data_IF_839480789579
#
_entry.id   IF_839480789579
#
_cell.length_a   1.000
_cell.length_b   1.000
_cell.length_c   1.000
_cell.angle_alpha   90.00
_cell.angle_beta   90.00
_cell.angle_gamma   90.00
#
_symmetry.space_group_name_H-M   'P 1'
#
loop_
_entity.id
_entity.type
_entity.pdbx_description
1 polymer ?
#
# COMPACT_ATOMS: atom_id res chain seq x y z
N UNK A 1 0.71 3.15 -13.17
CA UNK A 1 2.56 2.77 -12.45
C UNK A 1 2.38 1.19 -12.05
N UNK A 2 2.74 0.24 -12.31
CA UNK A 2 2.60 -1.10 -11.28
C UNK A 2 3.63 -0.81 -9.90
N UNK A 3 3.70 -0.89 -8.70
CA UNK A 3 4.40 -0.70 -7.83
C UNK A 3 4.54 -1.88 -7.00
N UNK A 4 6.22 -2.64 -7.03
CA UNK A 4 6.42 -3.94 -6.45
C UNK A 4 7.17 -3.84 -5.03
N UNK A 5 7.15 -2.17 -4.97
CA UNK A 5 8.15 -2.00 -3.60
C UNK A 5 7.39 -2.10 -2.28
N UNK A 6 7.76 -2.23 -1.51
CA UNK A 6 7.17 -2.03 -0.25
C UNK A 6 6.63 -0.90 0.60
N UNK A 7 5.67 -1.15 1.31
CA UNK A 7 4.87 0.14 1.89
C UNK A 7 5.54 1.33 2.06
N UNK A 8 6.38 1.15 3.40
CA UNK A 8 7.16 1.68 3.87
C UNK A 8 8.79 2.89 2.86
N UNK A 9 8.60 1.67 1.98
CA UNK A 9 10.00 2.13 0.77
C UNK A 9 9.12 3.20 -0.30
N UNK A 10 8.32 2.64 -0.26
CA UNK A 10 7.11 3.74 -1.62
C UNK A 10 6.35 4.86 -1.00
N UNK A 11 6.25 4.95 0.49
CA UNK A 11 5.68 6.02 0.89
C UNK A 11 7.07 7.13 1.43
N UNK A 12 7.94 6.30 1.82
CA UNK A 12 9.57 7.17 2.00
C UNK A 12 10.07 7.46 0.62
N UNK A 13 9.95 6.89 -0.38
CA UNK A 13 10.35 7.54 -1.76
C UNK A 13 9.29 9.07 -2.04
N UNK A 14 7.87 8.61 -2.21
CA UNK A 14 6.54 10.05 -2.01
C UNK A 14 7.31 11.01 -1.53
N UNK A 15 7.44 10.78 0.24
CA UNK A 15 7.36 12.06 0.54
C UNK A 15 8.41 12.93 0.63
N UNK A 16 9.57 11.82 0.59
CA UNK A 16 10.88 12.45 0.04
C UNK A 16 10.68 13.08 -1.23
N UNK A 17 10.49 13.18 -1.88
CA UNK A 17 10.57 14.06 -3.50
C UNK A 17 9.33 15.07 -3.11
N UNK A 18 7.82 14.85 -2.49
CA UNK A 18 6.95 16.14 -2.24
C UNK A 18 8.04 16.81 -1.48
N UNK A 19 8.65 16.59 -0.55
CA UNK A 19 9.49 17.38 0.81
C UNK A 19 10.16 18.24 -0.19
N UNK A 20 11.28 17.64 -1.16
CA UNK A 20 12.31 18.66 -1.69
C UNK A 20 11.50 19.14 -3.30
N UNK A 21 10.34 19.28 -3.44
CA UNK A 21 9.95 19.88 -4.39
C UNK A 21 9.21 21.30 -3.76
N UNK A 22 8.85 20.95 -1.94
CA UNK A 22 7.83 22.13 -1.41
C UNK A 22 6.87 22.19 -1.21
N UNK A 23 6.67 20.93 -1.19
CA UNK A 23 4.73 20.77 -1.20
C UNK A 23 4.51 20.50 0.36
N UNK A 24 3.44 21.94 0.74
CA UNK A 24 2.70 21.91 1.69
C UNK A 24 1.55 20.90 2.44
N UNK A 25 1.11 20.08 1.43
CA UNK A 25 -0.01 19.25 1.92
C UNK A 25 0.64 17.65 1.59
N UNK A 26 -0.17 17.41 1.79
CA UNK A 26 -0.03 15.42 1.74
C UNK A 26 -1.30 14.79 2.01
N UNK A 27 -1.38 14.87 1.08
CA UNK A 27 -3.38 14.47 0.32
C UNK A 27 -3.01 12.89 0.01
N UNK A 28 -3.62 11.85 0.73
CA UNK A 28 -3.85 10.66 0.64
C UNK A 28 -5.12 9.71 0.58
N UNK A 29 -5.88 8.80 -0.06
CA UNK A 29 -6.71 8.12 -0.21
C UNK A 29 -6.72 7.71 1.06
N UNK A 30 -7.82 7.35 2.40
CA UNK A 30 -8.20 5.92 3.20
C UNK A 30 -9.74 5.86 3.29
N UNK A 31 -9.94 4.87 3.79
CA UNK A 31 -11.33 4.07 4.15
C UNK A 31 -11.81 5.46 5.43
N UNK A 32 -11.22 5.99 6.02
CA UNK A 32 -11.96 6.70 6.98
C UNK A 32 -10.85 7.54 7.63
N UNK A 33 -11.44 8.24 9.12
CA UNK A 33 -10.26 8.64 10.25
C UNK A 33 -9.78 10.01 9.25
N UNK A 34 -9.56 11.13 10.08
CA UNK A 34 -8.77 12.00 10.01
C UNK A 34 -7.59 12.86 10.23
N UNK A 35 -7.09 13.99 10.36
CA UNK A 35 -5.48 14.00 10.96
C UNK A 35 -5.15 13.52 11.94
N UNK A 36 -6.12 13.49 13.34
CA UNK A 36 -5.98 13.31 14.40
C UNK A 36 -5.73 11.94 14.61
N UNK A 37 -6.69 11.45 13.91
CA UNK A 37 -6.91 9.50 13.73
C UNK A 37 -5.26 8.95 13.27
N UNK A 38 -4.61 9.89 12.32
CA UNK A 38 -3.57 9.79 11.96
C UNK A 38 -2.52 9.76 13.02
N UNK A 39 -2.75 10.56 13.23
CA UNK A 39 -1.57 11.34 14.71
C UNK A 39 -1.18 10.33 15.75
N UNK A 40 -2.76 10.10 15.98
CA UNK A 40 -2.76 8.89 17.16
C UNK A 40 -2.22 7.94 16.85
N UNK A 41 -2.36 7.11 15.52
CA UNK A 41 -1.70 5.68 15.13
C UNK A 41 -0.31 5.62 14.64
N UNK A 42 0.38 7.27 14.07
CA UNK A 42 1.84 7.63 13.95
C UNK A 42 2.36 7.08 15.88
N UNK A 43 2.03 7.86 16.79
CA UNK A 43 2.27 8.03 18.29
C UNK A 43 2.21 6.43 18.68
N UNK A 44 0.85 6.03 18.77
CA UNK A 44 1.30 4.87 19.10
C UNK A 44 2.08 3.67 18.24
N UNK A 45 2.69 3.23 16.35
CA UNK A 45 2.81 3.16 16.03
C UNK A 45 4.86 3.50 16.86
N UNK A 46 4.81 4.60 16.71
CA UNK A 46 6.31 5.30 17.46
C UNK A 46 6.85 4.36 18.83
N UNK A 47 5.78 4.89 19.91
CA UNK A 47 5.83 4.23 21.12
C UNK A 47 5.86 2.44 21.27
N UNK A 48 5.85 1.77 20.20
CA UNK A 48 6.19 0.47 20.06
C UNK A 48 7.15 -0.01 19.19
N UNK A 49 8.01 0.95 18.57
CA UNK A 49 8.83 1.02 18.06
C UNK A 49 10.39 -0.22 17.89
N UNK A 50 10.44 -0.11 19.81
CA UNK A 50 11.78 -0.20 20.11
C UNK A 50 11.26 -1.73 20.81
N UNK A 51 10.09 -2.37 20.79
CA UNK A 51 9.33 -3.85 21.40
C UNK A 51 9.26 -4.88 19.85
N UNK A 52 9.57 -4.25 18.49
CA UNK A 52 8.67 -5.03 17.72
C UNK A 52 9.95 -5.84 17.44
N UNK A 53 10.74 -5.55 17.13
CA UNK A 53 12.13 -6.74 17.19
C UNK A 53 12.40 -7.72 17.69
N UNK A 54 12.03 -7.59 19.21
CA UNK A 54 12.03 -8.88 20.34
C UNK A 54 10.82 -9.15 19.55
N UNK A 55 9.67 -8.99 19.99
CA UNK A 55 8.19 -9.39 19.31
C UNK A 55 8.10 -10.06 17.90
N UNK A 56 8.67 -9.91 17.07
CA UNK A 56 8.80 -10.59 15.81
C UNK A 56 9.73 -11.83 16.35
N UNK A 57 10.92 -11.67 16.82
CA UNK A 57 12.29 -12.92 17.13
C UNK A 57 11.52 -14.32 18.54
N UNK A 58 10.63 -13.67 18.97
CA UNK A 58 9.66 -14.13 19.74
C UNK A 58 8.00 -14.97 19.17
N UNK A 59 8.00 -14.36 17.89
CA UNK A 59 6.69 -14.81 17.18
C UNK A 59 6.75 -15.18 15.64
N UNK A 60 7.80 -15.80 15.63
CA UNK A 60 8.47 -16.26 13.93
C UNK A 60 7.49 -17.02 13.39
N UNK A 61 6.55 -17.60 13.65
CA UNK A 61 5.43 -18.47 12.83
C UNK A 61 4.40 -17.48 12.49
N UNK A 62 4.51 -16.21 12.44
CA UNK A 62 3.34 -15.41 12.23
C UNK A 62 3.78 -14.72 11.28
N UNK A 63 2.99 -13.51 10.02
CA UNK A 63 3.73 -13.00 9.14
C UNK A 63 4.00 -11.97 10.12
N UNK A 64 4.56 -10.66 9.34
CA UNK A 64 5.11 -9.37 10.21
C UNK A 64 3.87 -8.59 10.41
N UNK A 65 3.09 -8.65 9.57
CA UNK A 65 1.78 -7.80 9.90
C UNK A 65 0.93 -8.54 10.74
N UNK A 66 0.84 -9.78 10.87
CA UNK A 66 0.49 -10.44 12.00
C UNK A 66 0.85 -9.79 13.24
N UNK A 67 2.16 -9.86 13.37
CA UNK A 67 2.68 -9.68 14.85
C UNK A 67 2.55 -8.55 15.05
N UNK A 68 2.49 -7.21 14.12
CA UNK A 68 2.69 -5.74 14.58
C UNK A 68 1.03 -5.74 14.84
N UNK A 69 0.15 -6.02 14.21
CA UNK A 69 -1.37 -6.07 14.95
C UNK A 69 -1.44 -6.59 16.48
N UNK A 70 -1.08 -7.78 16.42
CA UNK A 70 -0.77 -8.48 17.98
C UNK A 70 -0.29 -7.80 19.07
N UNK A 71 0.96 -6.94 18.83
CA UNK A 71 1.38 -6.20 19.19
C UNK A 71 0.33 -5.26 19.87
N UNK A 72 0.27 -4.42 18.41
CA UNK A 72 -0.68 -3.35 18.83
C UNK A 72 -1.81 -3.37 19.55
N UNK A 73 -2.82 -4.64 19.46
CA UNK A 73 -3.56 -4.75 20.07
C UNK A 73 -3.61 -5.08 21.77
N UNK A 74 -2.33 -5.74 21.96
CA UNK A 74 -1.31 -6.22 23.30
C UNK A 74 -1.28 -4.46 24.14
N UNK A 75 -0.73 -3.63 23.48
CA UNK A 75 -0.66 -2.20 24.11
C UNK A 75 -1.58 -1.42 23.80
N UNK A 76 -2.33 -1.41 23.42
CA UNK A 76 -3.45 -0.03 22.92
C UNK A 76 -4.83 -0.81 23.23
N UNK A 77 -5.29 -2.06 22.93
CA UNK A 77 -6.51 -2.48 22.86
C UNK A 77 -6.98 -2.42 21.39
N UNK A 78 -8.09 -3.40 20.89
CA UNK A 78 -8.52 -3.39 19.59
C UNK A 78 -9.03 -2.69 19.12
N UNK A 79 -9.78 -1.48 19.58
CA UNK A 79 -10.48 -0.13 19.14
C UNK A 79 -9.37 0.94 18.92
N UNK A 80 -7.81 0.82 18.90
CA UNK A 80 -6.94 2.08 18.96
C UNK A 80 -6.97 2.28 17.14
N UNK A 81 -6.48 3.61 17.54
CA UNK A 81 -6.28 4.08 15.83
C UNK A 81 -4.97 3.15 15.15
N UNK A 82 -4.00 2.73 15.75
CA UNK A 82 -3.22 2.14 15.39
C UNK A 82 -3.76 0.50 14.62
N UNK A 83 -4.61 -0.21 15.37
CA UNK A 83 -5.00 -1.32 14.77
C UNK A 83 -5.94 -1.10 13.67
N UNK A 84 -7.01 -0.09 14.05
CA UNK A 84 -8.00 -0.14 12.77
C UNK A 84 -6.93 0.57 11.57
N UNK A 85 -5.84 1.24 11.79
CA UNK A 85 -4.86 1.83 10.40
C UNK A 85 -4.09 0.57 9.83
N UNK A 86 -4.15 -0.96 10.59
CA UNK A 86 -3.51 -1.86 10.09
C UNK A 86 -4.48 -2.45 9.62
N UNK A 87 -5.65 -2.22 9.66
CA UNK A 87 -7.15 -3.02 9.06
C UNK A 87 -7.12 -3.37 7.41
N UNK A 88 -6.75 -2.65 6.93
CA UNK A 88 -6.88 -2.16 5.23
C UNK A 88 -5.52 -1.76 4.22
N UNK A 89 -5.24 -1.85 3.33
CA UNK A 89 -4.60 -1.17 2.73
C UNK A 89 -3.93 -0.01 2.13
N UNK A 90 -4.97 0.75 2.36
CA UNK A 90 -5.25 2.14 2.21
C UNK A 90 -5.04 2.70 3.47
N UNK A 91 -5.48 2.26 4.44
CA UNK A 91 -5.16 2.84 5.83
C UNK A 91 -3.68 2.48 6.41
N UNK A 92 -2.92 1.43 5.90
CA UNK A 92 -1.67 1.36 6.06
C UNK A 92 -0.68 1.75 5.05
N UNK A 93 -0.98 2.38 3.95
CA UNK A 93 -0.59 3.33 3.35
C UNK A 93 -0.36 4.47 4.04
N UNK A 94 -1.92 5.29 4.20
CA UNK A 94 -1.85 6.48 4.92
C UNK A 94 -1.14 6.72 5.94
N UNK A 95 -1.02 5.53 6.94
CA UNK A 95 0.10 5.24 8.29
C UNK A 95 1.44 5.26 7.51
N UNK A 96 1.51 4.91 6.92
CA UNK A 96 3.51 4.74 6.16
C UNK A 96 3.85 5.95 5.73
N UNK A 97 2.44 6.76 5.03
CA UNK A 97 2.89 8.32 4.68
C UNK A 97 3.36 9.30 5.92
N UNK A 98 2.20 9.30 6.86
CA UNK A 98 1.99 10.06 8.12
C UNK A 98 3.39 9.82 8.84
N UNK A 99 4.37 8.46 8.98
CA UNK A 99 4.99 8.18 10.03
C UNK A 99 6.14 8.68 8.79
N UNK A 100 6.43 8.62 7.59
CA UNK A 100 7.71 9.09 6.53
C UNK A 100 7.96 10.54 6.68
N UNK A 101 6.31 11.16 6.78
CA UNK A 101 6.37 12.71 6.57
C UNK A 101 7.14 13.14 7.95
N UNK A 102 6.66 12.89 9.39
CA UNK A 102 7.02 13.31 10.17
C UNK A 102 9.10 12.97 10.80
N UNK A 103 9.69 12.14 9.68
CA UNK A 103 10.95 12.12 9.85
C UNK A 103 11.93 13.36 9.14
N UNK A 104 10.92 13.95 8.42
CA UNK A 104 11.31 14.90 7.08
C UNK A 104 11.59 16.27 8.15
N UNK A 105 12.57 17.50 7.92
CA UNK A 105 12.38 18.56 8.46
C UNK A 105 11.45 19.81 8.95
N UNK A 106 10.58 19.65 7.33
CA UNK A 106 9.51 20.19 7.15
C UNK A 106 8.45 19.44 7.41
N UNK A 107 8.14 18.99 8.06
CA UNK A 107 6.37 18.20 7.78
C UNK A 107 5.24 18.53 6.85
N UNK A 108 4.74 18.10 6.06
CA UNK A 108 3.97 18.78 5.07
C UNK A 108 2.75 18.55 6.40
N UNK A 109 1.33 19.21 5.93
CA UNK A 109 0.26 19.10 6.41
C UNK A 109 -0.34 17.87 6.14
N UNK A 110 -1.17 16.91 6.63
CA UNK A 110 -1.35 15.50 6.28
C UNK A 110 -2.87 15.98 5.78
N UNK A 111 -3.11 15.37 5.03
CA UNK A 111 -5.06 15.69 4.57
C UNK A 111 -5.31 14.19 3.91
N UNK A 112 -6.10 13.78 4.37
CA UNK A 112 -6.57 12.53 4.24
C UNK A 112 -8.07 12.74 3.86
N UNK A 113 -8.02 11.77 2.52
CA UNK A 113 -9.41 12.23 1.78
C UNK A 113 -10.08 10.19 2.10
N UNK A 114 -11.34 10.27 2.78
CA UNK A 114 -12.25 9.12 2.57
C UNK A 114 -12.56 9.12 1.59
N UNK A 115 -12.62 7.68 1.06
CA UNK A 115 -13.08 7.00 -0.09
C UNK A 115 -14.61 6.87 -0.31
N UNK A 116 -15.06 7.40 -1.72
CA UNK A 116 -16.12 7.28 -1.09
C UNK A 116 -16.59 5.97 -2.90
N UNK A 117 -17.48 5.30 -2.49
CA UNK A 117 -17.80 4.18 -3.83
C UNK A 117 -17.30 2.52 -3.24
N UNK A 118 -17.26 1.96 -3.85
CA UNK A 118 -17.01 0.53 -3.84
C UNK A 118 -15.99 -0.54 -2.83
N UNK A 119 -15.81 -1.09 -2.24
CA UNK A 119 -14.34 -1.63 -1.30
C UNK A 119 -13.65 -1.80 -2.00
N UNK A 120 -12.19 -1.83 -1.57
CA UNK A 120 -10.68 -2.00 -2.23
C UNK A 120 -10.87 -3.42 -2.65
N UNK A 121 -11.70 -4.61 -1.81
CA UNK A 121 -11.74 -6.06 -2.84
C UNK A 121 -13.03 -5.71 -4.20
N UNK A 122 -14.05 -5.18 -4.14
CA UNK A 122 -15.06 -4.94 -4.84
C UNK A 122 -14.74 -5.25 -6.20
N UNK A 123 -15.10 -6.40 -7.00
CA UNK A 123 -14.71 -6.98 -8.11
C UNK A 123 -15.66 -6.81 -9.21
N UNK A 124 -16.72 -6.45 -8.63
CA UNK A 124 -17.89 -6.03 -9.84
C UNK A 124 -18.12 -4.23 -9.99
N UNK A 125 -18.39 -3.95 -11.34
CA UNK A 125 -18.84 -2.85 -11.24
C UNK A 125 -20.00 -2.30 -11.07
N UNK A 126 -20.83 -1.73 -10.40
CA UNK A 126 -21.69 -1.11 -10.35
C UNK A 126 -22.32 0.43 -11.05
N UNK A 127 -23.16 0.42 -11.50
CA UNK A 127 -23.93 1.79 -12.07
C UNK A 127 -23.29 2.86 -11.03
N UNK A 128 -23.87 2.27 -10.04
CA UNK A 128 -24.09 3.75 -8.70
C UNK A 128 -23.02 4.15 -7.99
N UNK A 129 -22.03 3.32 -7.70
CA UNK A 129 -20.69 4.00 -7.25
C UNK A 129 -19.72 3.48 -7.73
N UNK A 130 -18.53 4.66 -7.47
CA UNK A 130 -17.21 4.90 -7.86
C UNK A 130 -16.54 3.68 -8.22
N UNK A 131 -15.91 2.63 -9.35
CA UNK A 131 -15.60 1.29 -9.38
C UNK A 131 -14.05 1.70 -8.70
N UNK A 132 -13.98 0.51 -8.04
CA UNK A 132 -12.14 -0.03 -7.53
C UNK A 132 -11.22 0.24 -8.98
N UNK A 133 -10.40 0.27 -8.85
CA UNK A 133 -9.46 0.33 -9.53
C UNK A 133 -8.73 -1.38 -10.07
N UNK A 134 -9.28 -2.20 -9.14
CA UNK A 134 -9.16 -3.49 -9.42
C UNK A 134 -10.39 -4.14 -10.15
N UNK A 135 -11.94 -4.03 -10.47
CA UNK A 135 -12.95 -4.06 -10.99
C UNK A 135 -12.80 -3.19 -12.21
N UNK A 136 -12.44 -2.16 -12.84
CA UNK A 136 -11.64 -1.46 -13.77
C UNK A 136 -10.93 -2.25 -14.70
N UNK A 137 -9.88 -2.65 -14.06
CA UNK A 137 -9.17 -3.21 -14.52
C UNK A 137 -9.31 -4.42 -15.05
N UNK A 138 -9.84 -5.73 -14.41
CA UNK A 138 -10.77 -6.56 -14.51
C UNK A 138 -11.90 -7.14 -15.91
N UNK A 139 -12.63 -5.12 -15.60
CA UNK A 139 -13.48 -4.99 -16.77
C UNK A 139 -12.53 -4.64 -18.22
N UNK A 140 -11.87 -4.06 -18.04
CA UNK A 140 -11.11 -3.78 -19.48
C UNK A 140 -9.94 -5.29 -19.67
N UNK A 141 -9.72 -6.04 -19.49
CA UNK A 141 -9.53 -7.54 -19.82
C UNK A 141 -10.85 -8.48 -20.28
N UNK A 142 -11.73 -7.53 -20.06
CA UNK A 142 -13.21 -8.68 -20.30
C UNK A 142 -13.87 -8.08 -21.04
N UNK A 143 -14.93 -7.74 -21.43
CA UNK A 143 -15.88 -6.79 -22.11
C UNK A 143 -15.54 -5.23 -22.30
N UNK A 144 -14.71 -5.21 -23.27
CA UNK A 144 -14.73 -3.12 -23.36
C UNK A 144 -15.45 -2.33 -23.79
N UNK A 145 -16.79 -2.97 -24.39
CA UNK A 145 -17.63 -2.21 -24.73
C UNK A 145 -18.93 -2.01 -23.98
N UNK A 146 -18.51 -2.60 -22.55
CA UNK A 146 -19.30 -2.23 -21.40
C UNK A 146 -19.88 -1.09 -20.76
N UNK A 147 -21.12 -0.72 -21.03
CA UNK A 147 -21.63 0.20 -21.03
C UNK A 147 -21.25 1.36 -19.57
N UNK A 148 -21.41 0.57 -18.47
CA UNK A 148 -21.10 0.87 -17.20
C UNK A 148 -19.36 1.13 -16.70
N UNK A 149 -18.62 0.17 -17.35
CA UNK A 149 -17.20 0.32 -17.82
C UNK A 149 -16.97 2.32 -18.08
N UNK A 150 -17.74 2.01 -19.85
CA UNK A 150 -17.43 3.21 -20.19
C UNK A 150 -17.91 4.59 -19.68
N UNK A 151 -19.12 4.47 -18.52
CA UNK A 151 -19.24 5.34 -17.58
C UNK A 151 -18.62 5.73 -16.74
N UNK A 152 -18.40 4.81 -16.50
CA UNK A 152 -16.84 4.77 -15.24
C UNK A 152 -15.68 5.27 -16.12
N UNK A 153 -14.82 4.90 -16.79
CA UNK A 153 -14.05 5.63 -17.69
C UNK A 153 -13.96 7.43 -17.57
N UNK A 154 -15.22 7.80 -18.19
CA UNK A 154 -15.49 9.46 -18.30
C UNK A 154 -15.02 10.02 -17.32
N UNK A 155 -14.63 9.50 -16.15
CA UNK A 155 -13.73 10.13 -14.99
C UNK A 155 -12.15 10.55 -14.80
N UNK A 156 -12.14 9.47 -15.98
CA UNK A 156 -10.35 9.44 -15.83
C UNK A 156 -9.96 9.71 -17.45
N UNK A 157 -8.52 10.27 -17.76
CA UNK A 157 -8.28 10.11 -19.09
C UNK A 157 -7.79 8.67 -19.50
N UNK A 158 -8.37 8.47 -19.71
CA UNK A 158 -8.19 6.80 -20.65
C UNK A 158 -7.32 6.37 -21.80
N UNK A 159 -6.16 6.12 -22.11
CA UNK A 159 -5.37 5.79 -23.35
C UNK A 159 -6.10 4.42 -23.78
N UNK A 160 -6.67 3.66 -24.11
CA UNK A 160 -7.02 2.12 -24.44
C UNK A 160 -5.61 1.68 -24.93
N UNK A 161 -4.56 2.57 -25.90
CA UNK A 161 -3.88 2.04 -26.72
C UNK A 161 -2.32 1.68 -25.50
N UNK A 162 -2.21 2.69 -24.83
CA UNK A 162 -1.37 2.41 -23.66
C UNK A 162 -1.30 1.52 -22.67
N UNK A 163 -2.73 0.74 -22.54
CA UNK A 163 -3.29 -0.15 -21.34
C UNK A 163 -2.65 -1.39 -21.57
N UNK A 164 -1.30 -1.88 -21.79
CA UNK A 164 -0.79 -2.82 -22.04
C UNK A 164 0.10 -3.22 -20.46
N UNK A 165 0.02 -2.34 -19.74
CA UNK A 165 0.75 -2.93 -18.42
C UNK A 165 0.36 -3.80 -17.53
N UNK A 166 0.74 -5.10 -17.59
CA UNK A 166 0.36 -5.69 -16.57
C UNK A 166 1.38 -7.16 -16.11
N UNK A 167 1.51 -7.61 -15.31
CA UNK A 167 2.39 -8.69 -14.52
C UNK A 167 3.17 -9.50 -15.66
N UNK A 168 2.10 -9.97 -16.67
CA UNK A 168 2.27 -11.10 -17.75
C UNK A 168 3.70 -10.45 -18.78
N UNK A 169 2.99 -9.03 -19.06
CA UNK A 169 4.16 -8.42 -19.90
C UNK A 169 5.47 -8.21 -19.31
N UNK A 170 5.63 -8.43 -17.94
CA UNK A 170 7.32 -8.18 -17.24
C UNK A 170 7.99 -9.89 -16.92
N UNK A 171 6.52 -11.44 -16.79
CA UNK A 171 7.40 -12.41 -16.51
C UNK A 171 8.18 -12.87 -17.32
N UNK A 172 8.14 -12.76 -18.59
CA UNK A 172 9.54 -13.27 -19.72
C UNK A 172 10.78 -12.97 -18.67
N UNK A 173 10.73 -11.71 -18.54
CA UNK A 173 12.14 -10.41 -17.87
C UNK A 173 12.56 -11.08 -16.47
N UNK A 174 11.61 -11.00 -15.91
CA UNK A 174 11.51 -11.86 -14.32
C UNK A 174 12.51 -13.19 -14.00
N UNK A 175 10.98 -13.81 -15.18
CA UNK A 175 11.78 -15.31 -15.44
C UNK A 175 13.23 -15.44 -15.65
N UNK A 176 13.56 -14.87 -16.92
CA UNK A 176 15.18 -14.73 -17.19
C UNK A 176 15.58 -14.35 -16.20
N UNK A 177 15.48 -13.42 -15.49
CA UNK A 177 16.66 -12.77 -14.12
C UNK A 177 16.64 -14.02 -13.15
N UNK A 178 15.70 -14.33 -12.71
CA UNK A 178 15.65 -15.27 -11.84
C UNK A 178 15.98 -16.53 -11.77
N UNK A 179 16.50 -17.16 -13.01
CA UNK A 179 16.82 -18.65 -13.77
C UNK A 179 18.42 -18.30 -13.80
N UNK A 180 18.65 -16.71 -13.80
CA UNK A 180 20.33 -16.93 -14.06
C UNK A 180 20.97 -16.60 -12.90
N UNK A 181 20.07 -15.71 -11.88
CA UNK A 181 20.85 -15.51 -10.25
C UNK A 181 20.89 -16.37 -9.54
N UNK A 182 22.03 -16.53 -8.91
CA UNK A 182 22.36 -17.32 -8.02
C UNK A 182 21.84 -17.04 -6.64
N UNK A 183 22.00 -17.55 -6.03
CA UNK A 183 20.52 -17.93 -4.23
C UNK A 183 21.29 -16.26 -3.80
N UNK A 184 22.81 -16.28 -3.90
CA UNK A 184 23.47 -14.61 -3.12
C UNK A 184 23.20 -13.67 -4.00
N UNK A 185 22.72 -13.64 -5.10
CA UNK A 185 22.10 -12.33 -5.42
C UNK A 185 21.00 -12.18 -5.23
N UNK A 186 19.95 -13.30 -5.67
CA UNK A 186 19.18 -13.09 -4.77
C UNK A 186 18.62 -12.87 -3.72
N UNK A 187 19.16 -13.27 -2.64
CA UNK A 187 19.17 -13.18 -1.26
C UNK A 187 19.96 -11.57 -0.98
N UNK A 188 20.63 -11.20 -2.18
CA UNK A 188 21.24 -9.50 -1.76
C UNK A 188 19.62 -8.61 -2.17
N UNK A 189 18.98 -9.25 -2.93
CA UNK A 189 17.85 -7.96 -2.99
C UNK A 189 16.99 -7.87 -1.74
N UNK A 190 16.91 -6.20 -1.58
CA UNK A 190 16.28 -5.61 -0.72
C UNK A 190 14.38 -6.89 -0.16
N UNK A 191 14.60 -6.92 0.78
CA UNK A 191 13.54 -7.99 1.88
C UNK A 191 12.88 -9.00 0.79
N UNK A 192 14.17 -9.82 0.19
CA UNK A 192 14.39 -11.30 0.03
C UNK A 192 14.52 -12.28 1.73
N UNK A 193 13.32 -12.26 1.83
CA UNK A 193 13.90 -12.90 3.53
C UNK A 193 12.74 -14.09 3.76
N UNK A 194 13.11 -15.13 4.93
CA UNK A 194 11.90 -15.96 4.82
C UNK A 194 12.12 -16.84 3.67
N UNK A 195 13.47 -17.05 2.98
CA UNK A 195 13.99 -18.31 2.55
C UNK A 195 13.06 -18.06 1.26
N UNK A 196 12.50 -16.80 -0.01
CA UNK A 196 11.51 -16.84 -0.77
C UNK A 196 12.56 -17.20 -2.19
N UNK A 197 13.42 -17.03 -2.11
CA UNK A 197 15.04 -17.58 -2.89
C UNK A 197 14.81 -18.79 -3.51
N UNK A 198 14.29 -19.99 -2.32
CA UNK A 198 14.30 -21.28 -2.66
C UNK A 198 12.85 -21.74 -2.96
N UNK A 199 11.70 -20.63 -3.06
CA UNK A 199 10.54 -21.34 -4.14
C UNK A 199 10.45 -20.26 -5.39
N UNK A 200 11.15 -19.44 -5.52
CA UNK A 200 11.16 -18.84 -7.21
C UNK A 200 11.84 -19.80 -8.24
#
# INVERSE_FOLDING_TARGET
AVSCQATDLFARGAVEILQKVGCHYLAFGCEGGDEAFFEAAVSQRQAIEKEISRFVEENRSLTFASQLTQLAIKKFGEESALVEALQSPNQQLGLAYALENEKGEHPMQIVPITRVGSGHLDDALEETAFASGTALRKALKGNRDDQVLRAQLSYVRFDEEEYQNDWSSYWPLLKSIVLRSTDEELRAIYQMEEGIENRL
#
